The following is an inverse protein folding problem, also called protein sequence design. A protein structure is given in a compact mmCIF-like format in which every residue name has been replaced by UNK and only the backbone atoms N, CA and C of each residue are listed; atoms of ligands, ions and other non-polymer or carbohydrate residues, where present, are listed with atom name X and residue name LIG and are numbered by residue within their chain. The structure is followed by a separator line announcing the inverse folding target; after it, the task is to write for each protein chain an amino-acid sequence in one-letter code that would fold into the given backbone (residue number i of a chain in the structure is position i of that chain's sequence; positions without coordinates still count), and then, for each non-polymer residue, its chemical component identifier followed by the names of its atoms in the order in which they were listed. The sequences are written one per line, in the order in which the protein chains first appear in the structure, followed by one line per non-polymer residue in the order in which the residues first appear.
data_IF_602336177669
#
_entry.id   IF_602336177669
#
_cell.length_a   1.000
_cell.length_b   1.000
_cell.length_c   1.000
_cell.angle_alpha   90.00
_cell.angle_beta   90.00
_cell.angle_gamma   90.00
#
_symmetry.space_group_name_H-M   'P 1'
#
loop_
_entity.id
_entity.type
_entity.pdbx_description
1 polymer ?
#
# COMPACT_ATOMS: atom_id res chain seq x y z
N UNK A 1 22.05 -62.80 39.04
CA UNK A 1 21.22 -63.39 40.02
C UNK A 1 20.68 -62.07 40.97
N UNK A 2 19.82 -61.63 40.25
CA UNK A 2 18.12 -61.97 39.30
C UNK A 2 17.53 -62.41 40.15
N UNK A 3 16.29 -61.75 39.67
CA UNK A 3 15.74 -61.31 38.97
C UNK A 3 14.43 -60.08 39.09
N UNK A 4 14.29 -58.87 37.98
CA UNK A 4 13.65 -57.85 37.98
C UNK A 4 11.70 -58.01 38.47
N UNK A 5 11.86 -56.73 39.32
CA UNK A 5 10.53 -56.31 38.85
C UNK A 5 10.23 -55.10 38.69
N UNK A 6 9.67 -54.60 37.55
CA UNK A 6 9.74 -53.13 37.00
C UNK A 6 8.66 -52.16 36.71
N UNK A 7 8.75 -51.56 38.30
CA UNK A 7 7.59 -50.24 37.86
C UNK A 7 8.57 -48.88 37.84
N UNK A 8 8.40 -48.27 36.94
CA UNK A 8 8.81 -47.11 36.35
C UNK A 8 7.37 -46.31 37.13
N UNK A 9 7.76 -44.99 37.88
CA UNK A 9 7.35 -44.03 38.07
C UNK A 9 7.28 -43.26 37.54
N UNK A 10 5.56 -42.79 36.41
CA UNK A 10 5.93 -41.99 35.33
C UNK A 10 5.77 -40.37 35.98
N UNK A 11 6.82 -39.46 36.27
CA UNK A 11 6.94 -38.20 36.82
C UNK A 11 5.82 -37.54 36.28
N UNK A 12 4.81 -36.24 37.06
CA UNK A 12 3.74 -35.84 36.28
C UNK A 12 4.30 -34.50 35.98
N UNK A 13 4.73 -33.83 34.55
CA UNK A 13 5.09 -32.40 34.23
C UNK A 13 3.99 -31.68 34.15
N UNK A 14 3.53 -30.65 35.29
CA UNK A 14 2.42 -29.99 34.78
C UNK A 14 2.05 -28.73 33.96
N UNK A 15 2.71 -28.84 32.85
CA UNK A 15 2.32 -27.94 31.62
C UNK A 15 0.95 -27.01 31.60
N UNK A 16 0.52 -26.37 32.42
CA UNK A 16 -0.33 -25.00 32.16
C UNK A 16 -0.51 -25.26 30.25
N UNK A 17 -1.60 -25.38 29.99
CA UNK A 17 -2.04 -25.08 28.78
C UNK A 17 -2.61 -23.71 28.89
N UNK A 18 -1.70 -22.72 28.40
CA UNK A 18 -2.26 -20.98 27.90
C UNK A 18 -2.86 -21.46 26.37
N UNK A 19 -3.39 -21.12 26.32
CA UNK A 19 -3.84 -20.88 24.65
C UNK A 19 -3.40 -19.88 23.90
N UNK A 20 -2.70 -20.60 22.71
CA UNK A 20 -1.72 -19.18 22.13
C UNK A 20 -2.29 -18.04 21.61
N UNK A 21 -2.69 -17.47 22.36
CA UNK A 21 -2.73 -15.81 21.81
C UNK A 21 -2.53 -15.38 20.57
N UNK A 22 -3.19 -16.00 19.23
CA UNK A 22 -2.63 -15.23 18.37
C UNK A 22 -1.60 -13.91 18.03
N UNK A 23 -0.56 -13.52 17.94
CA UNK A 23 -0.22 -12.17 17.76
C UNK A 23 -0.58 -11.53 16.58
N UNK A 24 -1.55 -10.09 16.87
CA UNK A 24 -2.02 -9.56 16.03
C UNK A 24 -0.58 -8.99 14.99
N UNK A 25 -0.05 -9.51 14.72
CA UNK A 25 1.37 -9.16 13.71
C UNK A 25 0.52 -8.38 12.19
N UNK A 26 -0.16 -7.43 11.84
CA UNK A 26 0.18 -6.57 11.11
C UNK A 26 1.39 -6.79 9.69
N UNK A 27 0.81 -7.25 8.31
CA UNK A 27 1.90 -7.63 7.48
C UNK A 27 3.47 -6.96 7.11
N UNK A 28 3.91 -7.71 7.63
CA UNK A 28 5.48 -7.14 7.45
C UNK A 28 5.88 -6.89 5.68
N UNK A 29 5.88 -5.37 5.33
CA UNK A 29 6.44 -4.93 4.10
C UNK A 29 7.62 -5.56 4.09
N UNK A 30 7.99 -6.65 3.30
CA UNK A 30 9.23 -6.80 2.61
C UNK A 30 9.98 -5.56 2.10
N UNK A 31 10.47 -4.94 3.27
CA UNK A 31 11.44 -4.11 2.69
C UNK A 31 12.57 -4.28 1.82
N UNK A 32 12.77 -4.15 0.31
CA UNK A 32 13.68 -4.60 -0.76
C UNK A 32 14.91 -3.57 0.07
N UNK A 33 16.64 -4.13 -0.33
CA UNK A 33 17.97 -3.51 0.12
C UNK A 33 17.55 -1.95 -0.04
N UNK A 34 17.20 -1.07 -1.42
CA UNK A 34 16.78 0.09 -1.73
C UNK A 34 15.92 0.83 -0.95
N UNK A 35 15.42 0.34 0.06
CA UNK A 35 14.19 0.90 0.86
C UNK A 35 14.90 1.26 1.86
N UNK A 36 16.06 0.93 2.71
CA UNK A 36 16.22 1.05 3.58
C UNK A 36 17.40 2.64 3.56
N UNK A 37 18.26 2.02 2.80
CA UNK A 37 18.83 3.77 2.26
C UNK A 37 17.92 4.84 2.33
N UNK A 38 16.85 5.07 1.81
CA UNK A 38 16.08 6.65 1.71
C UNK A 38 15.72 6.72 2.92
N UNK A 39 15.07 6.31 3.63
CA UNK A 39 14.34 6.50 4.81
C UNK A 39 15.46 6.48 6.23
N UNK A 40 16.78 5.86 5.79
CA UNK A 40 17.97 6.01 6.92
C UNK A 40 18.46 7.16 6.54
N UNK A 41 19.02 7.71 5.71
CA UNK A 41 18.83 9.17 4.92
C UNK A 41 18.26 10.24 5.34
N UNK A 42 16.94 10.00 6.25
CA UNK A 42 16.24 10.57 6.93
C UNK A 42 16.85 10.79 8.14
N UNK A 43 17.99 11.45 8.64
CA UNK A 43 18.36 10.78 9.82
C UNK A 43 18.52 12.45 10.57
N UNK A 44 18.65 13.10 11.87
CA UNK A 44 18.43 14.06 12.51
C UNK A 44 19.97 14.84 12.05
N UNK A 45 19.54 16.52 11.56
CA UNK A 45 20.63 17.45 11.00
C UNK A 45 21.30 17.41 9.42
N UNK A 46 20.28 17.39 8.82
CA UNK A 46 20.54 17.52 7.37
C UNK A 46 20.49 18.79 7.06
N UNK A 47 20.02 19.59 7.50
CA UNK A 47 20.12 20.86 7.60
C UNK A 47 20.28 22.17 8.40
N UNK A 48 21.24 21.10 8.88
CA UNK A 48 22.44 22.13 10.15
C UNK A 48 23.51 22.96 9.49
N UNK A 49 23.76 24.05 9.33
CA UNK A 49 24.74 24.59 9.02
C UNK A 49 25.60 24.63 10.17
N UNK A 50 27.23 24.55 9.77
CA UNK A 50 28.30 24.60 11.01
C UNK A 50 28.15 26.28 11.17
N UNK A 51 29.08 25.93 12.57
CA UNK A 51 29.27 27.03 13.36
C UNK A 51 29.99 28.40 12.67
N UNK A 52 29.22 29.46 12.32
CA UNK A 52 29.62 30.65 11.63
C UNK A 52 29.57 30.69 9.85
N UNK A 53 28.73 29.32 9.89
CA UNK A 53 28.66 29.45 7.93
C UNK A 53 27.28 29.92 7.49
N UNK A 54 26.92 30.56 6.77
CA UNK A 54 25.46 30.46 6.33
C UNK A 54 25.25 29.72 5.46
N UNK A 55 23.92 28.75 5.26
CA UNK A 55 24.15 27.68 4.33
C UNK A 55 22.69 27.90 4.00
N UNK A 56 22.20 27.56 2.57
CA UNK A 56 21.04 27.65 1.79
C UNK A 56 20.87 26.58 1.87
N UNK A 57 19.58 25.90 1.93
CA UNK A 57 19.40 24.69 1.55
C UNK A 57 18.06 24.37 0.86
N UNK A 58 18.06 22.86 -0.27
CA UNK A 58 17.25 22.51 -0.76
C UNK A 58 16.94 21.33 -0.48
N UNK A 59 15.84 20.33 -1.02
CA UNK A 59 15.64 18.89 -0.54
C UNK A 59 14.38 18.51 -1.58
N UNK A 60 15.04 17.82 -2.74
CA UNK A 60 14.31 16.97 -3.72
C UNK A 60 13.70 15.53 -3.16
N UNK A 61 12.31 15.55 -2.58
CA UNK A 61 12.08 14.00 -2.13
C UNK A 61 10.87 13.89 -3.10
N UNK A 62 11.01 11.99 -3.36
CA UNK A 62 9.59 11.49 -4.09
C UNK A 62 9.30 10.58 -2.84
N UNK A 63 7.56 10.54 -2.87
CA UNK A 63 7.01 9.76 -1.41
C UNK A 63 6.11 9.05 -2.88
N UNK A 64 5.75 7.58 -2.47
CA UNK A 64 5.30 6.87 -3.41
C UNK A 64 4.24 6.58 -2.32
N UNK A 65 2.89 7.15 -2.53
CA UNK A 65 1.74 6.75 -1.48
C UNK A 65 0.28 6.13 -2.05
N UNK A 66 -0.37 5.60 -1.47
CA UNK A 66 -1.87 4.98 -1.89
C UNK A 66 -2.72 5.87 -2.31
N UNK A 67 -2.47 7.13 -2.00
CA UNK A 67 -3.90 8.70 -2.26
C UNK A 67 -3.09 9.48 -2.62
N UNK A 68 -2.73 10.19 -3.58
CA UNK A 68 -1.75 11.18 -3.45
C UNK A 68 -2.57 12.60 -3.05
N UNK A 69 -4.46 12.61 -3.25
CA UNK A 69 -4.98 13.81 -3.17
C UNK A 69 -4.92 13.54 -1.37
N UNK A 70 -5.27 12.66 -0.83
CA UNK A 70 -4.90 12.56 0.73
C UNK A 70 -3.48 13.28 1.31
N UNK A 71 -2.33 12.53 0.81
CA UNK A 71 -1.09 13.38 0.61
C UNK A 71 -0.92 14.49 0.69
N UNK A 72 -1.43 15.52 -0.80
CA UNK A 72 -1.18 16.47 -1.03
C UNK A 72 -1.51 17.36 0.49
N UNK A 73 -3.14 17.29 0.87
CA UNK A 73 -3.74 18.07 1.89
C UNK A 73 -2.89 17.55 3.21
N UNK A 74 -2.71 16.54 3.72
CA UNK A 74 -1.94 16.11 4.60
C UNK A 74 -0.48 16.66 4.88
N UNK A 75 0.09 16.92 3.47
CA UNK A 75 1.51 17.67 3.66
C UNK A 75 1.46 19.15 3.52
N UNK A 76 -0.21 19.53 3.38
CA UNK A 76 -0.36 21.36 3.12
C UNK A 76 -0.56 21.54 4.74
N UNK A 77 -1.59 20.64 5.23
CA UNK A 77 -1.99 20.86 7.15
C UNK A 77 -0.53 20.75 7.98
N UNK A 78 0.55 19.91 7.74
CA UNK A 78 2.03 20.11 8.36
C UNK A 78 2.80 21.22 7.82
N UNK A 79 2.64 21.55 6.82
CA UNK A 79 3.84 22.46 6.11
C UNK A 79 3.02 24.12 7.34
N UNK A 80 2.03 23.79 7.13
CA UNK A 80 1.55 25.21 8.00
C UNK A 80 1.74 24.85 9.53
N UNK A 81 1.58 23.60 9.85
CA UNK A 81 2.06 23.46 11.46
C UNK A 81 3.34 23.77 11.55
N UNK A 82 4.31 23.68 10.10
CA UNK A 82 5.80 24.02 10.54
C UNK A 82 5.92 24.88 10.76
N UNK A 83 5.43 26.11 10.60
CA UNK A 83 5.85 27.81 10.29
C UNK A 83 6.40 27.70 8.92
N UNK A 84 5.94 26.73 7.97
CA UNK A 84 5.95 26.95 6.67
C UNK A 84 4.80 27.57 5.81
N UNK A 85 5.47 27.91 4.62
CA UNK A 85 3.76 27.56 3.43
C UNK A 85 4.26 27.38 1.84
N UNK A 86 3.39 27.22 1.11
CA UNK A 86 3.91 26.60 -0.09
C UNK A 86 4.20 27.65 -1.36
N UNK A 87 4.80 27.63 -1.90
CA UNK A 87 5.06 28.44 -3.11
C UNK A 87 4.32 27.41 -4.14
N UNK A 88 4.61 26.71 -4.49
CA UNK A 88 3.52 25.59 -5.79
C UNK A 88 3.25 24.74 -5.64
N UNK A 89 1.61 24.49 -6.22
CA UNK A 89 1.28 22.90 -6.07
C UNK A 89 1.08 22.95 -7.48
N UNK A 90 0.57 21.47 -7.57
CA UNK A 90 -0.41 20.97 -8.74
C UNK A 90 -0.71 19.70 -8.11
N UNK A 91 -1.23 18.90 -9.67
CA UNK A 91 -2.09 17.67 -9.14
C UNK A 91 -0.93 16.37 -8.81
N UNK A 92 0.32 16.25 -8.32
CA UNK A 92 1.75 15.24 -7.81
C UNK A 92 2.38 16.20 -7.06
N UNK A 93 2.25 17.33 -6.88
CA UNK A 93 3.87 18.04 -6.66
C UNK A 93 3.55 19.55 -5.99
N UNK A 94 4.43 19.51 -4.43
CA UNK A 94 4.55 20.44 -4.25
C UNK A 94 5.50 20.94 -4.04
N UNK A 95 6.06 22.48 -3.69
CA UNK A 95 6.81 23.02 -3.90
C UNK A 95 6.96 23.71 -2.26
N UNK A 96 7.46 23.76 -1.34
CA UNK A 96 7.20 24.17 -0.08
C UNK A 96 9.00 25.18 0.67
N UNK A 97 8.01 26.05 1.31
CA UNK A 97 9.07 26.51 2.06
C UNK A 97 9.14 26.30 3.65
N UNK A 98 9.49 25.88 4.12
CA UNK A 98 9.95 25.41 5.44
C UNK A 98 11.13 26.21 6.38
N UNK A 99 11.22 26.61 7.71
CA UNK A 99 12.01 26.71 8.37
C UNK A 99 12.88 25.93 8.58
N UNK A 100 14.64 26.43 8.36
CA UNK A 100 15.46 25.52 8.47
C UNK A 100 15.38 24.32 9.35
N UNK A 101 14.81 25.16 10.67
CA UNK A 101 15.08 24.81 12.26
C UNK A 101 14.08 23.59 12.42
N UNK A 102 13.11 23.55 11.15
CA UNK A 102 11.77 22.23 11.38
C UNK A 102 12.03 21.41 10.10
N UNK A 103 13.05 21.52 9.43
CA UNK A 103 13.25 20.90 7.95
C UNK A 103 13.14 19.59 8.29
N UNK A 104 14.42 18.75 9.52
CA UNK A 104 14.48 17.04 9.45
C UNK A 104 13.14 16.56 9.98
N UNK A 105 12.51 17.46 11.05
CA UNK A 105 11.06 16.95 11.94
C UNK A 105 10.15 16.83 10.72
N UNK A 106 10.11 18.08 8.95
CA UNK A 106 8.89 17.54 8.40
C UNK A 106 9.42 16.54 7.29
N UNK A 107 10.68 16.37 7.26
CA UNK A 107 11.27 15.33 6.15
C UNK A 107 10.96 13.94 6.93
N UNK A 108 11.31 13.88 8.28
CA UNK A 108 10.79 12.65 9.11
C UNK A 108 8.92 12.48 9.19
N UNK A 109 8.05 13.33 9.05
CA UNK A 109 7.07 12.98 8.91
C UNK A 109 6.51 12.93 7.20
N UNK A 110 7.09 13.46 6.18
CA UNK A 110 7.37 12.78 4.86
C UNK A 110 7.13 11.50 4.93
N UNK A 111 8.46 10.99 5.50
CA UNK A 111 8.88 9.66 5.64
C UNK A 111 7.92 8.67 6.37
N UNK A 112 6.88 9.25 6.55
CA UNK A 112 5.51 8.49 7.43
C UNK A 112 4.21 8.66 6.68
N UNK A 113 3.99 9.19 5.65
CA UNK A 113 3.36 9.20 4.94
C UNK A 113 3.37 8.05 3.49
N UNK A 114 4.52 7.43 3.45
CA UNK A 114 4.80 6.46 2.50
C UNK A 114 6.18 6.26 2.35
N UNK A 115 6.49 5.20 0.84
CA UNK A 115 7.74 5.28 0.85
C UNK A 115 8.54 6.17 0.32
N UNK A 116 9.81 6.51 0.81
CA UNK A 116 10.53 7.09 0.07
C UNK A 116 11.06 7.06 -1.10
N UNK A 117 10.99 7.17 -2.65
CA UNK A 117 11.55 6.25 -3.60
C UNK A 117 12.98 7.21 -3.84
N UNK A 118 13.35 8.43 -3.64
CA UNK A 118 14.48 9.18 -3.61
C UNK A 118 14.69 10.42 -2.82
N UNK A 119 15.49 10.39 -1.80
CA UNK A 119 15.57 11.70 -1.44
C UNK A 119 17.05 12.47 -1.44
N UNK A 120 16.96 13.45 -2.12
CA UNK A 120 18.47 14.86 -2.63
C UNK A 120 18.25 15.66 -1.38
N UNK A 121 19.35 16.18 -0.85
CA UNK A 121 19.55 17.11 -0.14
C UNK A 121 20.66 18.16 -0.74
N UNK A 122 20.84 19.24 -0.66
CA UNK A 122 21.65 20.11 -1.43
C UNK A 122 21.87 21.75 -0.02
N UNK A 123 22.94 21.49 -0.02
CA UNK A 123 23.00 23.18 0.94
C UNK A 123 24.43 23.94 0.45
N UNK A 124 24.01 25.04 -0.04
CA UNK A 124 25.10 25.98 -0.83
C UNK A 124 25.54 26.48 0.50
N UNK A 125 26.91 26.99 0.42
CA UNK A 125 27.53 28.03 1.52
C UNK A 125 27.81 28.97 0.68
N UNK A 126 26.64 29.93 1.38
CA UNK A 126 26.96 31.32 0.96
C UNK A 126 27.12 32.82 1.83
N UNK A 127 28.11 32.22 2.83
CA UNK A 127 28.51 32.95 3.76
C UNK A 127 29.32 34.03 3.30
N UNK A 128 30.39 33.83 1.83
CA UNK A 128 31.50 34.63 1.42
C UNK A 128 30.00 35.54 0.35
N UNK A 129 29.29 34.94 -0.61
CA UNK A 129 28.23 36.01 -1.05
C UNK A 129 27.03 37.00 -0.23
N UNK A 130 26.86 36.43 1.03
CA UNK A 130 26.48 37.26 1.81
C UNK A 130 27.08 38.43 2.43
N UNK A 131 28.51 38.48 2.91
CA UNK A 131 29.63 39.58 3.25
C UNK A 131 29.88 40.45 1.87
N UNK A 132 30.07 39.78 0.98
CA UNK A 132 30.14 40.66 -0.37
C UNK A 132 29.37 41.62 -1.26
N UNK A 133 27.77 41.05 -0.98
CA UNK A 133 26.87 41.92 -1.29
C UNK A 133 26.76 43.10 -0.11
N UNK A 134 27.06 42.92 0.82
CA UNK A 134 26.76 43.95 2.01
C UNK A 134 28.06 44.60 1.89
N UNK A 135 29.14 44.56 1.46
CA UNK A 135 30.58 45.39 1.57
C UNK A 135 30.27 46.47 0.31
N UNK A 136 29.34 45.57 -0.75
CA UNK A 136 28.84 46.61 -2.06
C UNK A 136 27.72 46.98 -1.52
N UNK A 137 27.14 47.36 -1.00
CA UNK A 137 25.98 47.91 -0.45
C UNK A 137 26.63 49.26 0.19
N UNK A 138 27.21 48.95 1.28
CA UNK A 138 27.76 49.78 2.44
C UNK A 138 28.20 50.98 1.23
N UNK A 139 29.39 50.60 0.45
CA UNK A 139 30.02 51.73 -0.68
C UNK A 139 29.16 52.08 -1.28
N UNK A 140 27.88 51.23 -2.10
CA UNK A 140 27.28 52.37 -2.71
C UNK A 140 26.29 53.25 -1.75
N UNK A 141 26.17 53.32 -0.61
CA UNK A 141 25.51 54.02 0.42
C UNK A 141 26.49 54.83 0.46
N UNK A 142 27.63 55.08 0.81
CA UNK A 142 28.57 55.94 0.83
C UNK A 142 28.70 56.76 -0.45
N UNK A 143 28.55 56.05 -1.35
CA UNK A 143 29.06 56.79 -2.96
C UNK A 143 27.90 57.56 -3.12
N UNK A 144 26.62 57.23 -2.58
CA UNK A 144 25.04 58.16 -2.83
C UNK A 144 25.23 58.94 -2.02
N UNK A 145 25.29 59.11 -0.91
CA UNK A 145 26.39 60.02 0.13
C UNK A 145 26.22 61.59 0.27
N UNK A 146 27.54 60.60 -1.15
CA UNK A 146 28.79 62.10 -1.77
C UNK A 146 27.81 62.57 -2.76
N UNK A 147 27.34 61.88 -3.64
CA UNK A 147 26.67 62.05 -4.65
C UNK A 147 25.52 63.57 -4.02
N UNK A 148 24.42 63.23 -3.41
CA UNK A 148 23.83 64.38 -2.68
C UNK A 148 24.71 65.26 -2.43
N UNK A 149 25.96 65.32 -1.13
CA UNK A 149 26.13 66.59 -1.05
C UNK A 149 26.43 67.05 -1.64
N UNK A 150 26.92 66.51 -3.16
CA UNK A 150 27.94 67.45 -4.44
C UNK A 150 26.41 67.66 -5.40
N UNK A 151 25.30 67.41 -5.17
CA UNK A 151 24.19 67.94 -5.46
C UNK A 151 23.89 68.74 -4.73
N UNK A 152 23.70 69.21 -3.98
CA UNK A 152 23.33 70.06 -2.91
C UNK A 152 24.50 71.44 -3.29
N UNK A 153 25.12 71.49 -3.71
CA UNK A 153 26.33 72.41 -3.82
C UNK A 153 26.54 72.65 -5.66
N UNK A 154 25.96 72.67 -5.98
CA UNK A 154 26.26 72.53 -7.57
C UNK A 154 25.19 73.52 -7.97
N UNK A 155 25.69 74.94 -8.37
CA UNK A 155 25.15 76.05 -9.46
C UNK A 155 24.94 76.11 -10.65
N UNK A 156 25.74 74.54 -11.23
CA UNK A 156 25.38 74.54 -12.51
C UNK A 156 24.62 73.48 -12.71
N UNK A 157 23.52 73.89 -14.04
CA UNK A 157 22.35 72.76 -14.75
C UNK A 157 23.23 71.73 -15.26
N UNK A 158 24.65 71.65 -16.23
CA UNK A 158 24.63 71.02 -16.91
C UNK A 158 25.45 69.53 -16.02
N UNK A 159 26.37 70.01 -14.77
CA UNK A 159 26.69 69.27 -13.80
C UNK A 159 25.58 68.94 -12.44
N UNK A 160 24.64 69.22 -12.62
CA UNK A 160 24.11 68.97 -11.71
C UNK A 160 22.92 67.62 -12.66
N UNK A 161 22.77 67.84 -14.17
CA UNK A 161 22.49 66.39 -14.82
C UNK A 161 23.23 65.74 -14.95
N UNK A 162 24.24 65.81 -14.49
CA UNK A 162 25.54 64.81 -14.40
C UNK A 162 25.37 64.03 -13.22
N UNK A 163 25.31 64.87 -12.04
CA UNK A 163 25.01 64.11 -10.91
C UNK A 163 23.66 63.17 -10.60
N UNK A 164 22.89 63.68 -11.06
CA UNK A 164 21.05 63.42 -11.21
C UNK A 164 21.87 61.69 -11.64
N UNK A 165 22.38 61.33 -13.16
CA UNK A 165 22.69 60.57 -13.92
C UNK A 165 23.50 59.20 -13.13
N UNK A 166 24.56 59.40 -12.07
CA UNK A 166 25.21 59.06 -11.24
C UNK A 166 24.71 58.32 -10.17
N UNK A 167 23.80 59.18 -9.04
CA UNK A 167 23.10 59.33 -8.01
C UNK A 167 21.67 58.33 -8.33
N UNK A 168 21.17 58.31 -9.41
CA UNK A 168 19.87 57.11 -10.46
C UNK A 168 20.40 56.10 -10.32
N UNK A 169 22.12 55.81 -10.93
CA UNK A 169 22.65 54.80 -11.12
C UNK A 169 23.13 53.78 -9.83
N UNK A 170 24.06 54.70 -9.09
CA UNK A 170 23.86 54.03 -7.40
C UNK A 170 22.72 53.65 -7.14
N UNK A 171 21.66 54.63 -6.94
CA UNK A 171 20.29 54.33 -6.61
C UNK A 171 19.78 52.93 -7.01
N UNK A 172 19.62 52.83 -8.11
CA UNK A 172 18.59 51.42 -8.71
C UNK A 172 19.91 50.40 -8.43
N UNK A 173 21.99 50.67 -8.68
CA UNK A 173 22.10 49.34 -7.98
C UNK A 173 22.34 48.90 -6.93
N UNK A 174 22.15 50.01 -5.80
CA UNK A 174 21.96 49.51 -4.53
C UNK A 174 20.33 48.83 -4.19
N UNK A 175 19.32 49.12 -4.74
CA UNK A 175 18.16 48.53 -4.62
C UNK A 175 18.40 47.26 -4.82
N UNK A 176 19.22 46.67 -6.52
CA UNK A 176 19.06 45.42 -6.43
C UNK A 176 20.07 44.57 -5.71
N UNK A 177 20.89 45.48 -5.16
CA UNK A 177 21.74 44.38 -3.93
C UNK A 177 20.96 44.06 -2.58
N UNK A 178 19.88 45.32 -2.17
CA UNK A 178 18.98 45.09 -1.15
C UNK A 178 18.05 43.92 -1.53
N UNK A 179 17.41 43.63 -2.86
CA UNK A 179 16.42 42.51 -3.11
C UNK A 179 17.55 41.25 -2.89
N UNK A 180 18.83 40.84 -3.81
CA UNK A 180 19.46 40.35 -3.60
C UNK A 180 19.77 39.53 -1.65
N UNK A 181 20.03 40.45 -1.09
CA UNK A 181 20.63 39.95 0.34
C UNK A 181 19.19 39.54 1.27
N UNK A 182 18.06 40.39 0.81
CA UNK A 182 16.52 39.57 1.13
C UNK A 182 16.34 38.48 0.40
N UNK A 183 16.87 37.99 -0.52
CA UNK A 183 16.59 37.19 -0.86
C UNK A 183 17.64 35.82 -0.34
N UNK A 184 18.68 36.47 -0.42
CA UNK A 184 19.99 35.44 -0.08
C UNK A 184 19.38 34.74 1.74
N UNK A 185 19.16 35.64 2.52
CA UNK A 185 18.26 35.63 3.98
C UNK A 185 17.61 34.56 3.90
N UNK A 186 16.63 34.86 2.60
CA UNK A 186 15.52 33.93 2.45
C UNK A 186 15.82 32.32 2.08
N UNK A 187 17.09 32.25 1.65
CA UNK A 187 17.32 31.02 1.05
C UNK A 187 17.98 30.84 2.51
N UNK A 188 18.45 31.02 3.94
CA UNK A 188 19.19 30.71 4.45
C UNK A 188 18.23 30.46 5.45
N UNK A 189 16.72 31.38 6.18
CA UNK A 189 15.82 31.06 7.10
C UNK A 189 14.89 29.97 6.55
N UNK A 190 14.83 29.42 5.27
CA UNK A 190 13.61 28.60 4.86
C UNK A 190 14.47 27.13 4.01
N UNK A 191 14.04 26.40 4.09
CA UNK A 191 14.54 25.26 3.34
C UNK A 191 13.60 25.42 2.29
N UNK A 192 13.98 25.40 0.86
CA UNK A 192 13.22 24.98 -0.36
C UNK A 192 12.82 23.70 -0.42
N UNK A 193 12.16 22.60 -0.30
CA UNK A 193 11.74 21.81 -0.27
C UNK A 193 10.71 20.87 -1.55
N UNK A 194 10.64 20.16 -2.30
CA UNK A 194 10.44 19.65 -3.37
C UNK A 194 9.61 18.77 -3.44
N UNK A 195 8.26 18.27 -3.04
CA UNK A 195 7.86 17.64 -2.63
C UNK A 195 7.24 16.84 -4.07
N UNK A 196 7.71 15.51 -4.59
CA UNK A 196 6.27 14.55 -5.54
C UNK A 196 5.80 13.91 -5.21
N UNK A 197 4.89 13.43 -5.44
CA UNK A 197 3.99 11.92 -5.29
C UNK A 197 3.94 11.55 -6.43
N UNK A 198 4.35 9.96 -6.11
CA UNK A 198 4.05 9.07 -7.26
C UNK A 198 3.05 8.00 -6.47
N UNK A 199 2.03 7.45 -7.22
CA UNK A 199 0.92 6.15 -7.00
C UNK A 199 1.92 4.95 -6.56
N UNK A 200 1.59 4.73 -4.95
CA UNK A 200 2.45 3.24 -4.64
C UNK A 200 1.07 1.90 -4.91
N UNK A 201 0.94 1.94 -5.92
CA UNK A 201 0.46 0.10 -6.85
C UNK A 201 1.57 -0.90 -6.17
N UNK A 202 1.68 -1.11 -5.14
CA UNK A 202 2.76 -2.31 -4.82
C UNK A 202 2.75 -3.46 -6.10
N UNK A 203 4.04 -3.69 -6.66
CA UNK A 203 3.93 -4.64 -7.97
C UNK A 203 3.91 -5.29 -7.09
N UNK A 204 2.70 -6.46 -6.91
CA UNK A 204 2.86 -7.83 -6.31
C UNK A 204 3.50 -8.72 -7.77
N UNK A 205 4.47 -9.09 -7.49
CA UNK A 205 5.02 -10.09 -8.46
C UNK A 205 4.13 -11.76 -8.41
N UNK A 206 3.08 -11.27 -9.14
CA UNK A 206 1.56 -12.57 -9.11
C UNK A 206 2.56 -13.66 -9.60
N UNK A 207 2.76 -14.93 -9.73
CA UNK A 207 2.18 -15.99 -10.71
C UNK A 207 0.77 -15.48 -11.16
N UNK A 208 0.57 -15.48 -12.60
CA UNK A 208 -0.85 -15.48 -13.00
C UNK A 208 -1.80 -16.59 -12.40
N UNK A 209 -2.13 -17.17 -11.10
CA UNK A 209 -2.69 -17.62 -10.51
C UNK A 209 -4.60 -17.86 -10.51
N UNK A 210 -4.71 -18.88 -11.53
CA UNK A 210 -6.40 -18.76 -11.96
C UNK A 210 -6.70 -19.62 -10.67
N UNK A 211 -7.53 -18.55 -9.96
CA UNK A 211 -8.23 -18.99 -8.85
C UNK A 211 -9.86 -19.89 -9.21
N UNK A 212 -9.62 -21.17 -8.59
CA UNK A 212 -10.68 -21.92 -9.00
C UNK A 212 -12.24 -21.02 -9.17
N UNK A 213 -12.60 -20.91 -7.88
CA UNK A 213 -13.32 -20.05 -7.99
C UNK A 213 -14.08 -18.81 -8.80
N UNK A 214 -13.60 -19.03 -10.32
CA UNK A 214 -14.30 -17.49 -10.90
C UNK A 214 -15.12 -16.85 -10.78
N UNK A 215 -16.06 -17.17 -10.03
CA UNK A 215 -17.08 -16.27 -9.07
C UNK A 215 -16.72 -15.03 -8.51
N UNK A 216 -15.57 -15.79 -7.92
CA UNK A 216 -14.55 -14.47 -6.62
C UNK A 216 -14.30 -13.23 -7.68
N UNK A 217 -13.41 -13.67 -8.50
CA UNK A 217 -13.47 -12.26 -9.45
C UNK A 217 -14.38 -11.43 -10.07
N UNK A 218 -15.42 -11.81 -9.85
CA UNK A 218 -16.81 -10.69 -9.82
C UNK A 218 -17.25 -9.76 -8.96
N UNK A 219 -16.42 -10.05 -7.62
CA UNK A 219 -17.05 -9.01 -6.62
C UNK A 219 -16.79 -7.75 -6.06
N UNK A 220 -15.67 -7.31 -7.54
CA UNK A 220 -15.06 -5.74 -6.96
C UNK A 220 -14.03 -5.47 -6.29
N UNK A 221 -13.71 -4.27 -6.26
CA UNK A 221 -12.14 -3.63 -6.18
C UNK A 221 -11.74 -3.84 -4.91
N UNK A 222 -12.40 -4.38 -3.93
CA UNK A 222 -11.66 -4.82 -2.27
C UNK A 222 -11.61 -5.94 -2.26
N UNK A 223 -11.32 -7.06 -3.12
CA UNK A 223 -10.77 -7.90 -3.30
C UNK A 223 -9.72 -8.14 -4.26
N UNK A 224 -9.27 -7.08 -4.83
CA UNK A 224 -7.85 -6.77 -6.27
C UNK A 224 -7.30 -7.18 -5.70
N UNK A 225 -6.63 -8.57 -6.37
CA UNK A 225 -5.65 -9.40 -6.40
C UNK A 225 -5.38 -10.39 -7.46
N UNK A 226 -5.72 -9.42 -8.83
CA UNK A 226 -5.88 -10.32 -10.07
C UNK A 226 -6.88 -11.48 -10.13
N UNK A 227 -6.83 -12.75 -11.53
CA UNK A 227 -6.35 -12.98 -12.41
C UNK A 227 -7.57 -12.96 -13.59
N UNK A 228 -7.34 -12.63 -14.81
CA UNK A 228 -8.13 -12.68 -16.16
C UNK A 228 -8.14 -14.00 -16.40
N UNK A 229 -9.64 -14.66 -17.07
CA UNK A 229 -9.80 -15.83 -17.10
C UNK A 229 -9.77 -16.65 -18.82
N UNK A 230 -8.89 -17.60 -19.14
CA UNK A 230 -8.38 -18.27 -19.94
C UNK A 230 -9.59 -19.39 -20.33
N UNK A 231 -10.48 -19.35 -21.40
CA UNK A 231 -10.87 -20.69 -22.01
C UNK A 231 -10.56 -21.89 -22.26
N UNK A 232 -10.77 -22.94 -22.13
CA UNK A 232 -10.51 -24.53 -22.86
C UNK A 232 -10.83 -25.80 -22.15
N UNK A 233 -11.99 -26.15 -23.25
CA UNK A 233 -12.81 -27.76 -23.24
C UNK A 233 -13.04 -28.08 -21.59
N UNK A 234 -14.26 -28.70 -22.23
CA UNK A 234 -14.62 -29.68 -21.34
C UNK A 234 -15.27 -31.04 -21.04
N UNK A 235 -14.71 -31.79 -20.11
CA UNK A 235 -15.23 -33.18 -19.37
C UNK A 235 -15.78 -33.72 -18.47
N UNK A 236 -16.08 -34.26 -17.49
CA UNK A 236 -16.72 -34.03 -16.25
C UNK A 236 -15.71 -35.37 -16.21
N UNK A 237 -14.31 -34.49 -14.74
CA UNK A 237 -12.64 -35.21 -14.54
C UNK A 237 -12.77 -36.23 -13.87
N UNK A 238 -13.95 -36.48 -12.83
CA UNK A 238 -14.01 -37.58 -11.91
C UNK A 238 -15.15 -38.20 -11.87
N UNK A 239 -15.10 -39.67 -10.93
CA UNK A 239 -16.50 -40.13 -10.71
C UNK A 239 -16.85 -39.87 -9.69
N UNK A 240 -18.34 -39.67 -9.54
CA UNK A 240 -19.33 -38.87 -8.44
C UNK A 240 -20.15 -39.89 -9.08
N UNK A 241 -20.52 -40.13 -7.61
CA UNK A 241 -22.61 -40.61 -7.47
C UNK A 241 -23.34 -39.71 -7.30
N UNK A 242 -24.18 -39.41 -8.19
CA UNK A 242 -25.25 -38.38 -8.51
C UNK A 242 -26.18 -38.73 -7.15
N UNK A 243 -26.99 -37.71 -6.25
CA UNK A 243 -28.15 -37.77 -6.07
C UNK A 243 -29.20 -38.07 -6.62
N UNK A 244 -29.93 -39.23 -6.39
CA UNK A 244 -31.18 -39.57 -7.18
C UNK A 244 -32.02 -38.88 -7.82
N UNK A 245 -32.17 -37.81 -7.55
CA UNK A 245 -32.79 -36.65 -8.66
C UNK A 245 -31.97 -35.59 -9.32
N UNK A 246 -30.72 -35.80 -9.66
CA UNK A 246 -30.08 -35.10 -10.57
C UNK A 246 -29.83 -35.92 -11.37
N UNK A 247 -29.73 -35.45 -12.40
CA UNK A 247 -29.14 -36.06 -13.82
C UNK A 247 -28.26 -35.08 -14.57
N UNK A 248 -26.56 -35.65 -15.14
CA UNK A 248 -26.19 -34.18 -15.91
C UNK A 248 -26.80 -34.02 -17.55
N UNK A 249 -26.58 -32.66 -17.33
CA UNK A 249 -27.31 -31.82 -18.15
C UNK A 249 -25.89 -31.68 -19.61
N UNK A 250 -24.50 -31.71 -19.38
CA UNK A 250 -23.96 -32.05 -20.57
C UNK A 250 -22.69 -30.98 -19.94
N UNK A 251 -21.86 -31.38 -19.52
CA UNK A 251 -20.13 -30.92 -19.55
C UNK A 251 -20.24 -30.62 -17.76
N UNK A 252 -19.67 -29.84 -16.65
CA UNK A 252 -19.56 -29.44 -15.68
C UNK A 252 -20.30 -29.65 -14.60
N UNK A 253 -22.42 -29.88 -15.49
CA UNK A 253 -23.39 -29.54 -14.74
C UNK A 253 -24.01 -30.92 -14.62
N UNK A 254 -24.78 -31.08 -13.39
CA UNK A 254 -26.06 -31.69 -13.02
C UNK A 254 -26.84 -30.91 -12.38
N UNK A 255 -28.20 -31.17 -12.70
CA UNK A 255 -29.57 -30.94 -12.69
C UNK A 255 -30.36 -31.41 -12.07
N UNK A 256 -31.47 -31.31 -11.45
CA UNK A 256 -32.48 -31.63 -11.21
C UNK A 256 -34.28 -30.44 -11.97
N UNK A 257 -35.21 -31.69 -11.78
CA UNK A 257 -36.73 -31.17 -11.70
C UNK A 257 -37.00 -30.31 -10.79
N UNK A 258 -36.82 -29.32 -9.91
CA UNK A 258 -37.02 -28.08 -9.39
C UNK A 258 -35.98 -26.98 -9.63
N UNK A 259 -35.54 -27.45 -10.86
CA UNK A 259 -34.10 -26.45 -11.25
C UNK A 259 -32.98 -25.82 -10.30
N UNK A 260 -32.36 -26.88 -9.53
CA UNK A 260 -31.57 -26.86 -8.63
C UNK A 260 -30.47 -27.39 -9.81
N UNK A 261 -29.08 -26.73 -9.40
CA UNK A 261 -27.91 -27.38 -9.75
C UNK A 261 -26.83 -27.89 -9.24
N UNK A 262 -25.62 -28.62 -9.58
CA UNK A 262 -24.60 -28.99 -9.10
C UNK A 262 -23.58 -28.46 -9.87
N UNK A 263 -22.61 -27.82 -9.87
CA UNK A 263 -21.62 -27.81 -10.70
C UNK A 263 -20.08 -28.27 -10.17
N UNK A 264 -19.52 -29.33 -11.13
CA UNK A 264 -18.00 -29.82 -11.13
C UNK A 264 -17.16 -29.34 -11.47
N UNK A 265 -15.97 -28.74 -11.50
CA UNK A 265 -14.55 -28.26 -11.55
C UNK A 265 -13.37 -29.15 -11.01
N UNK A 266 -12.57 -29.07 -12.19
CA UNK A 266 -10.99 -29.26 -11.76
C UNK A 266 -10.06 -28.64 -12.41
N UNK A 267 -9.75 -27.66 -11.77
CA UNK A 267 -8.82 -26.44 -12.26
C UNK A 267 -7.07 -26.51 -11.84
N UNK A 268 -6.54 -26.58 -12.26
CA UNK A 268 -4.83 -26.62 -11.83
C UNK A 268 -4.75 -25.86 -11.05
N UNK A 269 -4.33 -26.30 -9.80
CA UNK A 269 -3.62 -25.87 -8.32
C UNK A 269 -2.38 -24.44 -8.97
N UNK A 270 -3.23 -23.54 -9.22
CA UNK A 270 -2.12 -22.60 -9.50
C UNK A 270 -1.42 -21.32 -8.71
N UNK A 271 -2.15 -21.56 -7.47
CA UNK A 271 -0.97 -21.56 -5.95
C UNK A 271 -0.41 -22.05 -5.51
N UNK A 272 0.20 -23.63 -5.90
CA UNK A 272 1.11 -25.03 -4.90
C UNK A 272 2.59 -23.90 -5.12
N UNK A 273 3.12 -23.05 -5.70
CA UNK A 273 4.16 -22.86 -5.60
C UNK A 273 4.11 -21.52 -4.89
N UNK A 274 3.41 -20.94 -4.32
CA UNK A 274 3.20 -19.57 -3.71
C UNK A 274 4.17 -20.33 -2.18
N UNK A 275 5.52 -20.28 -2.08
CA UNK A 275 6.09 -20.14 -0.93
C UNK A 275 6.31 -19.11 0.03
N UNK A 276 6.54 -18.87 1.24
CA UNK A 276 6.84 -17.66 1.66
C UNK A 276 7.30 -18.26 2.91
N UNK A 277 8.93 -17.47 3.32
CA UNK A 277 9.72 -17.76 4.72
C UNK A 277 9.88 -19.62 4.46
N UNK A 278 9.94 -20.05 3.71
CA UNK A 278 9.60 -21.59 3.55
C UNK A 278 8.98 -22.29 4.10
N UNK A 279 7.70 -21.51 4.47
CA UNK A 279 6.32 -22.66 4.44
C UNK A 279 5.73 -22.39 3.14
N UNK A 280 4.87 -23.64 2.76
CA UNK A 280 4.17 -23.67 1.60
C UNK A 280 2.28 -23.12 2.36
N UNK A 281 2.46 -22.17 1.60
CA UNK A 281 0.79 -21.32 1.97
C UNK A 281 -0.14 -21.90 0.59
N UNK A 282 -0.21 -23.02 -0.22
CA UNK A 282 -0.79 -23.30 -1.14
C UNK A 282 -1.87 -24.41 -0.77
N UNK A 283 -2.05 -24.22 0.76
CA UNK A 283 -2.73 -25.72 1.24
C UNK A 283 -4.41 -25.22 1.43
N UNK A 284 -5.36 -26.28 2.13
CA UNK A 284 -6.75 -26.32 2.20
C UNK A 284 -6.88 -25.27 2.81
N UNK A 285 -6.24 -24.52 3.98
CA UNK A 285 -6.13 -23.30 4.85
C UNK A 285 -6.11 -22.22 3.96
N UNK A 286 -6.03 -22.00 3.11
CA UNK A 286 -5.85 -20.63 2.31
C UNK A 286 -7.24 -20.51 1.55
N UNK A 287 -7.63 -21.74 1.24
CA UNK A 287 -9.06 -21.64 0.30
C UNK A 287 -9.76 -21.51 1.62
N UNK A 288 -10.04 -21.76 2.76
CA UNK A 288 -10.53 -21.93 3.94
C UNK A 288 -10.83 -20.24 4.43
N UNK A 289 -9.72 -19.51 3.91
CA UNK A 289 -9.81 -17.78 4.54
C UNK A 289 -10.51 -17.45 3.11
N UNK A 290 -10.34 -17.66 1.77
CA UNK A 290 -10.30 -16.96 0.46
C UNK A 290 -11.83 -17.29 0.64
N UNK A 291 -12.67 -18.35 1.14
CA UNK A 291 -14.21 -18.70 0.65
C UNK A 291 -14.76 -18.31 1.64
N UNK A 292 -14.47 -18.06 2.59
CA UNK A 292 -15.32 -17.42 3.65
C UNK A 292 -15.05 -15.94 3.51
N UNK A 293 -14.30 -15.46 3.13
CA UNK A 293 -14.36 -14.24 2.57
C UNK A 293 -15.54 -13.59 1.64
N UNK A 294 -14.73 -14.14 0.77
CA UNK A 294 -15.49 -14.05 -0.41
C UNK A 294 -17.23 -14.53 -0.68
N UNK A 295 -17.55 -15.49 0.10
CA UNK A 295 -19.44 -15.78 0.54
C UNK A 295 -19.60 -14.51 1.69
N UNK A 296 -18.72 -14.22 2.57
CA UNK A 296 -19.04 -12.68 3.71
C UNK A 296 -19.09 -11.73 2.89
N UNK A 297 -18.88 -11.03 1.48
CA UNK A 297 -19.00 -9.96 0.58
C UNK A 297 -20.37 -10.50 -0.18
N UNK A 298 -20.38 -11.57 -0.69
CA UNK A 298 -21.34 -12.03 -1.52
C UNK A 298 -22.73 -12.41 -1.22
N UNK A 299 -22.76 -12.91 0.10
CA UNK A 299 -23.99 -12.99 1.33
C UNK A 299 -24.20 -12.52 1.92
N UNK A 300 -25.20 -11.81 2.98
CA UNK A 300 -25.39 -11.44 3.88
C UNK A 300 -26.41 -12.27 4.59
N UNK A 301 -25.67 -13.28 5.02
CA UNK A 301 -25.98 -14.54 5.63
C UNK A 301 -24.98 -15.16 6.58
N UNK A 302 -25.75 -16.46 7.32
CA UNK A 302 -25.02 -17.57 8.12
C UNK A 302 -24.70 -18.59 7.14
N UNK A 303 -23.24 -18.62 6.98
CA UNK A 303 -21.59 -19.46 6.98
C UNK A 303 -21.56 -20.14 7.89
N UNK A 304 -21.41 -21.54 7.18
CA UNK A 304 -20.85 -22.83 7.77
C UNK A 304 -19.76 -23.31 7.37
N UNK A 305 -18.63 -23.42 7.95
CA UNK A 305 -17.25 -23.91 6.91
C UNK A 305 -17.38 -25.44 8.11
N UNK A 306 -17.25 -26.14 7.29
CA UNK A 306 -17.20 -27.89 7.52
C UNK A 306 -16.04 -28.73 6.92
N UNK A 307 -15.01 -29.65 8.05
CA UNK A 307 -14.12 -30.27 7.15
C UNK A 307 -14.62 -31.72 6.81
N UNK A 308 -14.13 -32.22 6.12
CA UNK A 308 -14.69 -33.46 5.34
C UNK A 308 -13.15 -33.87 4.30
N UNK A 309 -13.36 -35.37 4.01
CA UNK A 309 -12.23 -35.73 2.97
C UNK A 309 -12.76 -36.31 1.89
N UNK A 310 -11.82 -35.90 0.60
CA UNK A 310 -12.90 -36.43 -0.47
C UNK A 310 -11.29 -37.13 -1.33
N UNK A 311 -11.94 -38.43 -1.98
CA UNK A 311 -11.08 -39.45 -1.93
C UNK A 311 -9.55 -39.44 -1.20
N UNK A 312 -10.05 -39.44 0.22
CA UNK A 312 -9.19 -39.29 0.99
C UNK A 312 -8.35 -38.08 1.23
N UNK A 313 -8.26 -37.23 0.71
CA UNK A 313 -7.64 -36.01 0.81
C UNK A 313 -8.14 -35.17 1.84
N UNK A 314 -7.69 -34.22 2.07
CA UNK A 314 -8.14 -32.89 3.39
C UNK A 314 -9.04 -32.11 2.10
N UNK A 315 -10.64 -32.10 2.68
CA UNK A 315 -11.14 -31.19 2.01
C UNK A 315 -12.11 -30.22 2.96
N UNK A 316 -13.25 -28.73 2.04
CA UNK A 316 -13.66 -28.01 3.31
C UNK A 316 -14.44 -27.98 2.34
N UNK A 317 -15.89 -28.06 2.88
CA UNK A 317 -17.28 -26.90 2.43
C UNK A 317 -18.12 -26.49 3.31
N UNK A 318 -18.64 -25.40 2.49
CA UNK A 318 -19.45 -24.22 2.84
C UNK A 318 -21.26 -24.71 2.92
N UNK A 319 -21.77 -24.03 3.75
CA UNK A 319 -23.27 -23.70 3.70
C UNK A 319 -23.11 -22.25 4.03
N UNK A 320 -23.76 -21.89 2.93
CA UNK A 320 -24.49 -20.57 3.10
C UNK A 320 -25.90 -20.64 2.82
N UNK A 321 -26.84 -19.89 3.44
CA UNK A 321 -28.17 -19.28 3.22
C UNK A 321 -28.57 -17.56 3.18
N UNK A 322 -29.15 -17.39 2.46
CA UNK A 322 -29.35 -16.22 1.53
C UNK A 322 -30.87 -16.14 1.28
N UNK A 323 -31.30 -14.62 0.80
CA UNK A 323 -32.31 -14.62 0.58
C UNK A 323 -32.28 -13.87 -0.92
N UNK A 324 -32.94 -13.77 -2.04
CA UNK A 324 -32.57 -13.13 -3.10
C UNK A 324 -34.38 -12.96 -3.62
N UNK A 325 -34.60 -11.94 -3.94
CA UNK A 325 -35.95 -11.42 -4.51
C UNK A 325 -36.74 -12.26 -2.98
N UNK A 326 -36.69 -12.15 -2.07
CA UNK A 326 -37.45 -12.64 -1.00
C UNK A 326 -37.34 -13.89 -1.04
N UNK A 327 -36.81 -14.80 -1.53
CA UNK A 327 -37.26 -16.18 -1.73
C UNK A 327 -35.52 -16.34 -1.21
N UNK A 328 -36.13 -17.80 0.27
CA UNK A 328 -34.40 -18.23 0.44
C UNK A 328 -33.76 -18.95 -0.75
N UNK A 329 -33.02 -18.69 -0.44
CA UNK A 329 -32.04 -20.20 -1.66
C UNK A 329 -30.62 -20.49 -0.77
N UNK A 330 -30.10 -21.49 -0.72
CA UNK A 330 -29.44 -22.40 -0.51
C UNK A 330 -27.91 -22.74 -1.04
N UNK A 331 -26.75 -21.99 -0.83
CA UNK A 331 -25.83 -22.47 -1.59
C UNK A 331 -24.43 -23.31 -0.94
N UNK A 332 -23.90 -24.03 -1.49
CA UNK A 332 -22.87 -25.28 -0.66
C UNK A 332 -22.21 -25.41 -2.18
N UNK A 333 -20.72 -24.88 -1.54
CA UNK A 333 -19.67 -25.18 -1.68
C UNK A 333 -18.41 -26.01 -1.14
N UNK A 334 -18.14 -27.39 -1.75
CA UNK A 334 -16.83 -27.95 -1.80
C UNK A 334 -15.46 -27.54 -2.24
N UNK A 335 -14.36 -27.42 -2.00
CA UNK A 335 -13.13 -27.47 -2.13
C UNK A 335 -12.00 -29.10 -1.72
N UNK A 336 -11.58 -29.93 -2.38
CA UNK A 336 -10.42 -30.25 -2.29
C UNK A 336 -9.23 -29.85 -3.04
N UNK A 337 -8.51 -29.63 -2.54
CA UNK A 337 -6.93 -29.13 -2.38
C UNK A 337 -5.48 -29.97 -2.67
N UNK A 338 -5.14 -30.40 -3.92
CA UNK A 338 -4.03 -31.05 -4.48
C UNK A 338 -3.21 -30.42 -4.87
N UNK A 339 -1.84 -30.94 -4.96
CA UNK A 339 -0.38 -30.52 -5.46
C UNK A 339 -0.47 -29.44 -6.40
N UNK A 340 -0.69 -30.33 -7.84
CA UNK A 340 -0.77 -30.27 -9.07
C UNK A 340 -2.71 -29.44 -9.32
N UNK A 341 -3.47 -29.94 -8.70
CA UNK A 341 -4.80 -29.35 -9.25
C UNK A 341 -5.70 -28.93 -7.92
N UNK A 342 -7.21 -28.37 -8.07
CA UNK A 342 -7.88 -28.01 -7.23
C UNK A 342 -9.96 -28.54 -7.55
N UNK A 343 -10.37 -29.27 -6.68
CA UNK A 343 -11.48 -29.59 -7.25
C UNK A 343 -12.44 -29.06 -6.28
N UNK A 344 -13.43 -28.21 -7.12
CA UNK A 344 -14.32 -27.82 -7.28
C UNK A 344 -15.94 -28.24 -7.19
N UNK A 345 -16.66 -28.22 -5.89
CA UNK A 345 -18.26 -28.85 -6.71
C UNK A 345 -19.14 -27.36 -5.91
N UNK A 346 -19.94 -27.31 -6.38
CA UNK A 346 -20.86 -25.75 -6.06
C UNK A 346 -22.67 -26.22 -6.66
N UNK A 347 -23.15 -26.82 -5.27
CA UNK A 347 -24.77 -27.04 -5.43
C UNK A 347 -25.30 -25.45 -4.68
N UNK A 348 -26.92 -25.31 -5.70
CA UNK A 348 -27.77 -24.50 -5.74
C UNK A 348 -28.62 -24.22 -5.87
N UNK A 349 -29.93 -23.71 -5.16
CA UNK A 349 -31.64 -23.58 -5.66
C UNK A 349 -32.16 -22.77 -4.70
N UNK A 350 -33.35 -23.21 -4.79
CA UNK A 350 -34.50 -22.19 -3.87
C UNK A 350 -34.07 -23.55 -2.05
N UNK A 351 -34.12 -22.67 -0.94
CA UNK A 351 -33.80 -23.70 -0.10
C UNK A 351 -34.56 -25.04 0.19
N UNK A 352 -36.07 -25.02 0.16
CA UNK A 352 -36.51 -25.93 0.56
C UNK A 352 -36.40 -26.82 -0.67
N UNK A 353 -36.22 -26.36 -2.34
CA UNK A 353 -36.47 -27.68 -2.88
C UNK A 353 -35.04 -28.22 -3.29
N UNK A 354 -33.86 -27.31 -3.15
CA UNK A 354 -32.48 -28.30 -2.95
C UNK A 354 -32.57 -28.84 -1.76
N UNK A 355 -32.69 -28.77 -0.49
CA UNK A 355 -32.78 -29.65 0.65
C UNK A 355 -34.08 -30.89 0.61
N UNK A 356 -34.97 -31.05 -0.73
CA UNK A 356 -35.83 -31.79 -0.79
C UNK A 356 -35.04 -32.73 -1.44
N UNK A 357 -33.80 -32.65 -2.49
CA UNK A 357 -33.70 -33.17 -3.74
C UNK A 357 -32.14 -33.55 -3.26
N UNK A 358 -31.45 -32.97 -2.39
CA UNK A 358 -29.85 -33.22 -1.79
C UNK A 358 -30.28 -32.63 -0.22
N UNK A 359 -30.10 -33.33 0.72
CA UNK A 359 -30.08 -33.88 2.03
C UNK A 359 -28.53 -32.79 2.50
N UNK A 360 -28.31 -32.48 3.31
CA UNK A 360 -27.01 -31.80 3.69
C UNK A 360 -26.11 -33.57 4.58
N UNK A 361 -26.83 -34.77 4.34
CA UNK A 361 -25.88 -36.02 4.60
C UNK A 361 -25.98 -36.25 3.39
N UNK A 362 -26.78 -36.17 2.38
CA UNK A 362 -26.61 -36.89 0.53
C UNK A 362 -25.74 -35.80 0.03
N UNK A 363 -25.62 -34.71 0.64
CA UNK A 363 -24.27 -33.59 0.18
C UNK A 363 -23.28 -33.99 0.86
N UNK A 364 -22.73 -34.37 1.96
CA UNK A 364 -21.80 -35.24 2.41
C UNK A 364 -21.60 -36.51 1.84
N UNK A 365 -22.37 -37.93 1.86
CA UNK A 365 -22.33 -38.85 1.07
C UNK A 365 -22.03 -38.46 -0.45
N UNK A 366 -22.08 -37.85 -1.10
CA UNK A 366 -21.51 -37.32 -2.49
C UNK A 366 -20.36 -36.99 -2.78
N UNK A 367 -20.00 -36.37 -1.74
CA UNK A 367 -18.69 -35.95 -1.88
C UNK A 367 -17.56 -37.08 -1.19
N UNK A 368 -18.28 -38.01 -0.11
CA UNK A 368 -17.26 -38.86 -0.05
C UNK A 368 -17.70 -40.44 -1.11
N UNK A 369 -18.35 -39.89 -2.10
CA UNK A 369 -18.72 -40.80 -3.33
C UNK A 369 -17.64 -40.39 -4.29
N UNK A 370 -16.96 -39.33 -4.42
CA UNK A 370 -15.66 -38.88 -5.76
C UNK A 370 -14.85 -39.57 -5.42
N UNK A 371 -14.27 -40.17 -6.67
CA UNK A 371 -13.27 -40.84 -7.00
C UNK A 371 -12.18 -40.06 -7.94
N UNK A 372 -10.98 -39.90 -7.53
CA UNK A 372 -9.98 -39.06 -8.48
C UNK A 372 -9.51 -39.89 -9.82
#
# INVERSE_FOLDING_TARGET
MEDADTRIEIMADRTVRHDPVLPSSSPRVMKSARMNFANDAISNGNFNAPAGRKMAFTADITVRVSDIKKAIADTRKQTSEAGGYVKTLNNSMLVLAIPVAKGDAFLNTLGKMGEVANLRIEGDDVTEQSADIRIRMENLEKSRKRLLALMDRTGNVKDLTQVERELNRVTTELERLQAADKNLNNRIAYVTITVRFQTYIPVLVTPRANVPLVWINQLGENLQGWITAGSSKVSVPFRVQLPAKFFFAGGEYAVSGSNCNIRFREINNAVRNIRWYGKDYAGIALYKNMISKALQVRFNGKIICNECKIDGKDALWFQVETKIYGVDYLYLVAVAVDDDTVKVIEAKGKKKELLSELSIEGWKTMLESIRF
#
